data_IF_383821143586
#
_entry.id   IF_383821143586
#
_cell.length_a   1.000
_cell.length_b   1.000
_cell.length_c   1.000
_cell.angle_alpha   90.00
_cell.angle_beta   90.00
_cell.angle_gamma   90.00
#
_symmetry.space_group_name_H-M   'P 1'
#
loop_
_entity.id
_entity.type
_entity.pdbx_description
1 polymer ?
#
# COMPACT_ATOMS: atom_id res chain seq x y z
N UNK A 1 12.66 27.51 0.20
CA UNK A 1 13.30 25.88 0.14
C UNK A 1 12.63 25.01 1.28
N UNK A 2 12.16 24.14 0.73
CA UNK A 2 11.90 22.88 1.70
C UNK A 2 12.91 22.74 2.38
N UNK A 3 13.14 22.59 4.01
CA UNK A 3 14.04 21.83 4.71
C UNK A 3 14.14 19.90 4.49
N UNK A 4 14.75 19.47 4.21
CA UNK A 4 14.75 18.31 4.05
C UNK A 4 13.90 17.14 5.72
N UNK A 5 14.93 17.60 6.26
CA UNK A 5 14.41 16.88 7.62
C UNK A 5 12.59 17.70 7.91
N UNK A 6 12.43 18.24 7.41
CA UNK A 6 11.01 18.90 7.95
C UNK A 6 9.95 18.08 6.68
N UNK A 7 10.20 18.17 5.54
CA UNK A 7 9.61 17.05 4.43
C UNK A 7 9.62 15.45 4.94
N UNK A 8 11.19 15.40 5.75
CA UNK A 8 10.98 14.09 6.03
C UNK A 8 10.22 13.48 7.23
N UNK A 9 10.22 14.18 7.75
CA UNK A 9 9.57 14.00 9.11
C UNK A 9 7.96 14.16 8.92
N UNK A 10 7.63 14.99 7.77
CA UNK A 10 6.13 14.90 7.62
C UNK A 10 5.37 14.15 7.16
N UNK A 11 6.70 13.22 6.28
CA UNK A 11 6.29 12.09 5.81
C UNK A 11 6.22 10.45 6.04
N UNK A 12 7.32 10.85 7.47
CA UNK A 12 7.55 9.40 8.10
C UNK A 12 6.14 9.83 9.07
N UNK A 13 5.58 10.88 9.61
CA UNK A 13 4.71 10.64 10.49
C UNK A 13 3.32 9.78 9.51
N UNK A 14 3.80 9.77 8.34
CA UNK A 14 2.11 8.91 7.57
C UNK A 14 1.44 9.57 6.39
N UNK A 15 1.77 11.06 6.68
CA UNK A 15 1.20 11.79 5.44
C UNK A 15 1.16 11.19 4.18
N UNK A 16 0.43 11.14 3.30
CA UNK A 16 0.41 11.17 1.86
C UNK A 16 1.01 12.78 1.04
N UNK A 17 1.59 12.97 -0.18
CA UNK A 17 2.25 14.01 -0.66
C UNK A 17 1.22 14.95 -0.89
N UNK A 18 -0.76 14.70 -0.71
CA UNK A 18 -1.85 15.18 -0.78
C UNK A 18 -1.92 15.55 0.44
N UNK A 19 -1.89 14.95 1.60
CA UNK A 19 -1.89 15.50 3.28
C UNK A 19 -0.92 16.36 3.25
N UNK A 20 0.75 16.33 3.18
CA UNK A 20 1.80 17.34 2.79
C UNK A 20 1.39 18.82 2.28
N UNK A 21 0.77 18.45 1.00
CA UNK A 21 0.28 20.08 0.52
C UNK A 21 -1.12 20.55 1.32
N UNK A 22 -1.83 19.42 2.04
CA UNK A 22 -2.99 20.13 2.38
C UNK A 22 -2.80 20.85 4.02
N UNK A 23 -2.12 20.48 4.11
CA UNK A 23 -1.50 20.91 5.96
C UNK A 23 -0.16 22.18 5.68
N UNK A 24 0.64 22.26 4.60
CA UNK A 24 1.25 23.07 4.47
C UNK A 24 1.19 24.60 3.30
N UNK A 25 1.62 25.41 2.71
CA UNK A 25 1.54 26.06 1.78
C UNK A 25 2.30 25.72 0.47
N UNK A 26 2.74 24.69 0.46
CA UNK A 26 3.77 23.98 -0.53
C UNK A 26 2.64 23.21 -1.90
N UNK A 27 3.23 23.60 -2.90
CA UNK A 27 3.00 23.14 -3.89
C UNK A 27 2.94 21.30 -4.04
N UNK A 28 2.14 20.41 -4.68
CA UNK A 28 2.34 18.73 -5.18
C UNK A 28 3.28 18.85 -5.67
N UNK A 29 3.91 19.73 -6.44
CA UNK A 29 5.25 19.46 -7.71
C UNK A 29 5.96 19.97 -6.62
N UNK A 30 6.05 21.09 -6.20
CA UNK A 30 7.36 21.55 -5.40
C UNK A 30 7.59 20.08 -4.14
N UNK A 31 6.65 19.50 -3.72
CA UNK A 31 6.90 18.43 -2.68
C UNK A 31 7.34 17.35 -3.38
N UNK A 32 7.20 17.18 -4.35
CA UNK A 32 7.42 15.95 -5.91
C UNK A 32 9.09 16.05 -6.10
N UNK A 33 9.70 16.87 -6.32
CA UNK A 33 10.62 17.66 -6.71
C UNK A 33 11.71 17.64 -5.48
N UNK A 34 11.52 18.20 -4.29
CA UNK A 34 12.31 18.18 -2.99
C UNK A 34 11.95 16.80 -2.47
N UNK A 35 11.00 15.54 -3.00
CA UNK A 35 11.37 14.77 -2.86
C UNK A 35 12.42 13.81 -3.36
N UNK A 36 12.30 13.73 -4.26
CA UNK A 36 13.04 13.59 -5.41
C UNK A 36 14.51 13.96 -5.50
N UNK A 37 14.85 15.73 -5.13
CA UNK A 37 16.15 15.94 -5.03
C UNK A 37 16.85 14.84 -3.59
N UNK A 38 15.63 15.00 -2.90
CA UNK A 38 16.30 14.49 -1.32
C UNK A 38 16.74 12.83 -1.54
N UNK A 39 16.30 12.28 -1.91
CA UNK A 39 16.55 10.74 -2.53
C UNK A 39 15.58 10.31 -1.47
N UNK A 40 14.04 10.79 -1.43
CA UNK A 40 13.35 9.73 -0.60
C UNK A 40 12.38 8.93 -1.41
N UNK A 41 12.15 8.28 -1.26
CA UNK A 41 11.81 6.97 -2.02
C UNK A 41 10.26 7.46 -1.71
N UNK A 42 9.19 7.27 -2.42
CA UNK A 42 7.63 7.58 -2.60
C UNK A 42 7.07 6.44 -2.32
N UNK A 43 6.20 6.03 -1.93
CA UNK A 43 4.95 5.28 -1.58
C UNK A 43 4.37 4.94 -2.66
N UNK A 44 4.08 3.90 -3.63
CA UNK A 44 2.54 3.75 -4.82
C UNK A 44 1.59 4.51 -3.75
N UNK A 45 0.49 4.67 -4.71
CA UNK A 45 -0.95 5.22 -4.19
C UNK A 45 -1.70 4.18 -3.59
N UNK A 46 -1.40 2.89 -3.91
CA UNK A 46 -1.97 1.65 -2.74
C UNK A 46 -1.89 1.86 -1.52
N UNK A 47 -0.53 1.96 -1.66
CA UNK A 47 0.37 1.89 0.31
C UNK A 47 -0.03 3.15 0.75
N UNK A 48 0.28 4.56 0.15
CA UNK A 48 -0.30 5.37 0.88
C UNK A 48 -2.06 5.83 0.84
N UNK A 49 -2.78 4.73 0.15
CA UNK A 49 -3.84 4.40 0.70
C UNK A 49 -4.06 3.68 1.87
N UNK A 50 -3.29 2.69 1.95
CA UNK A 50 -3.52 1.40 2.99
C UNK A 50 -2.81 2.68 4.17
N UNK A 51 -1.99 3.40 4.47
CA UNK A 51 -1.37 3.67 5.43
C UNK A 51 -2.08 4.90 5.76
N UNK A 52 -3.01 5.58 5.16
CA UNK A 52 -4.22 6.64 5.20
C UNK A 52 -5.32 5.95 6.06
N UNK A 53 -5.62 4.95 6.07
CA UNK A 53 -6.73 3.78 6.51
C UNK A 53 -6.39 3.12 7.25
N UNK A 54 -5.59 2.78 7.62
CA UNK A 54 -4.66 1.73 8.73
C UNK A 54 -3.57 2.50 9.39
N UNK A 55 -4.09 3.45 10.09
CA UNK A 55 -2.77 5.00 11.20
C UNK A 55 -2.90 3.95 11.96
N UNK A 56 -3.32 2.78 13.13
CA UNK A 56 -2.57 1.76 13.75
C UNK A 56 -2.14 0.55 13.46
N UNK A 57 -1.34 0.67 11.80
CA UNK A 57 -0.55 -0.52 11.72
C UNK A 57 -1.59 -1.76 11.02
N UNK A 58 -1.00 -2.75 10.55
CA UNK A 58 -1.58 -3.70 9.67
C UNK A 58 -2.52 -4.18 10.84
N UNK A 59 -4.33 -4.63 10.09
CA UNK A 59 -5.03 -4.96 11.58
C UNK A 59 -4.79 -5.96 11.26
N UNK A 60 -4.34 -6.63 9.88
CA UNK A 60 -4.49 -8.28 9.21
C UNK A 60 -3.10 -9.20 10.05
N UNK A 61 -3.58 -9.92 11.35
CA UNK A 61 -2.64 -10.90 11.79
C UNK A 61 -3.00 -12.65 10.90
N UNK A 62 -2.24 -13.41 10.81
CA UNK A 62 -2.03 -14.22 10.34
C UNK A 62 -2.09 -15.19 11.86
N UNK A 63 -3.30 -16.34 11.25
CA UNK A 63 -3.61 -17.06 12.58
C UNK A 63 -3.22 -18.47 12.05
N UNK A 64 -1.77 -18.78 12.98
CA UNK A 64 -1.32 -20.10 12.52
C UNK A 64 -1.94 -21.17 13.34
N UNK A 65 -2.61 -21.21 14.43
CA UNK A 65 -3.44 -21.92 14.52
C UNK A 65 -4.69 -21.92 14.83
N UNK A 66 -5.09 -22.94 13.81
CA UNK A 66 -6.72 -22.96 13.64
C UNK A 66 -7.55 -24.16 14.07
N UNK A 67 -8.57 -23.66 14.58
CA UNK A 67 -9.62 -24.48 14.67
C UNK A 67 -10.25 -25.35 13.68
N UNK A 68 -11.05 -26.66 13.70
CA UNK A 68 -11.08 -27.40 12.41
C UNK A 68 -12.00 -26.90 11.60
N UNK A 69 -13.19 -25.83 11.95
CA UNK A 69 -13.97 -24.74 11.44
C UNK A 69 -13.25 -23.84 10.62
N UNK A 70 -12.17 -23.20 11.15
CA UNK A 70 -11.12 -22.43 10.35
C UNK A 70 -10.77 -23.02 9.45
N UNK A 71 -10.13 -23.79 9.50
CA UNK A 71 -9.05 -25.03 8.46
C UNK A 71 -10.58 -25.11 7.34
N UNK A 72 -12.02 -25.54 7.40
CA UNK A 72 -12.88 -25.91 6.84
C UNK A 72 -12.98 -24.23 6.11
N UNK A 73 -13.22 -23.29 6.88
CA UNK A 73 -13.53 -21.68 6.16
C UNK A 73 -11.96 -21.04 5.33
N UNK A 74 -10.56 -21.60 5.80
CA UNK A 74 -9.68 -21.20 5.11
C UNK A 74 -10.10 -22.20 3.54
N UNK A 75 -9.57 -23.71 3.85
CA UNK A 75 -10.02 -24.59 2.22
C UNK A 75 -11.50 -23.56 1.62
N UNK A 76 -12.57 -23.53 2.02
CA UNK A 76 -13.70 -22.84 0.81
C UNK A 76 -13.05 -21.56 0.58
N UNK A 77 -12.27 -21.10 1.78
CA UNK A 77 -11.87 -19.31 0.91
C UNK A 77 -10.71 -19.95 0.00
N UNK A 78 -9.62 -20.77 0.41
CA UNK A 78 -9.08 -20.78 -1.18
C UNK A 78 -9.44 -21.32 -2.18
N UNK A 79 -10.70 -22.54 -2.39
CA UNK A 79 -10.72 -22.62 -3.29
C UNK A 79 -11.80 -21.99 -4.07
N UNK A 80 -12.67 -21.05 -3.65
CA UNK A 80 -12.81 -19.94 -4.17
C UNK A 80 -12.27 -18.85 -4.69
N UNK A 81 -11.17 -18.23 -4.25
CA UNK A 81 -9.46 -17.54 -4.80
C UNK A 81 -9.43 -18.40 -6.01
N UNK A 82 -9.13 -20.12 -5.84
CA UNK A 82 -8.76 -20.76 -6.92
C UNK A 82 -10.04 -20.77 -8.20
N UNK A 83 -10.98 -20.75 -7.86
CA UNK A 83 -12.05 -20.82 -8.96
C UNK A 83 -12.47 -19.84 -9.59
N UNK A 84 -12.06 -18.69 -8.98
CA UNK A 84 -12.53 -17.25 -9.37
C UNK A 84 -11.56 -16.16 -9.69
N UNK A 85 -10.26 -16.69 -9.38
CA UNK A 85 -9.15 -15.96 -9.71
C UNK A 85 -8.60 -16.48 -10.93
N UNK A 86 -8.65 -15.45 -11.90
CA UNK A 86 -7.16 -15.04 -12.75
C UNK A 86 -6.40 -16.27 -13.63
N UNK A 87 -6.53 -17.87 -12.97
CA UNK A 87 -5.97 -18.23 -13.68
C UNK A 87 -6.03 -18.66 -15.58
N UNK A 88 -6.79 -17.93 -15.98
CA UNK A 88 -7.13 -17.82 -17.54
C UNK A 88 -5.88 -16.97 -18.06
N UNK A 89 -5.21 -15.87 -17.15
CA UNK A 89 -4.74 -15.05 -18.62
C UNK A 89 -2.90 -15.81 -18.67
N UNK A 90 -2.79 -16.56 -18.42
CA UNK A 90 -1.23 -17.42 -18.43
C UNK A 90 -1.18 -18.31 -19.31
N UNK A 91 -2.09 -18.56 -20.11
CA UNK A 91 -2.35 -20.41 -21.45
C UNK A 91 -2.70 -19.45 -22.55
N UNK A 92 -2.64 -18.24 -22.84
CA UNK A 92 -3.15 -17.57 -23.97
C UNK A 92 -1.72 -17.40 -24.99
N UNK A 93 -0.78 -18.24 -24.66
CA UNK A 93 0.61 -18.26 -25.72
C UNK A 93 1.16 -19.29 -25.85
N UNK A 94 0.61 -20.35 -25.82
CA UNK A 94 1.11 -21.74 -26.89
C UNK A 94 -0.18 -22.67 -27.69
N UNK A 95 -0.74 -21.86 -28.42
CA UNK A 95 -1.05 -22.16 -29.87
C UNK A 95 -0.88 -21.06 -30.81
N UNK A 96 0.36 -21.32 -31.31
CA UNK A 96 0.32 -20.18 -33.01
C UNK A 96 1.14 -21.51 -33.86
#
# INVERSE_FOLDING_TARGET
MIAKEKLEKLYKSGLSIQGIVDKTDWSYHQVIYWMDKYNIHRRSRSEANYVKYNPNGDPFKIKENLTKNEVALKGLGLGIYWGDGELKKCLGGLVS
#
